data_IF_786731350215
#
_entry.id   IF_786731350215
#
_cell.length_a   1.000
_cell.length_b   1.000
_cell.length_c   1.000
_cell.angle_alpha   90.00
_cell.angle_beta   90.00
_cell.angle_gamma   90.00
#
_symmetry.space_group_name_H-M   'P 1'
#
loop_
_entity.id
_entity.type
_entity.pdbx_description
1 polymer ?
#
# COMPACT_ATOMS: atom_id res chain seq x y z
N UNK A 1 23.45 0.06 24.00
CA UNK A 1 22.38 0.37 22.71
C UNK A 1 21.19 0.85 23.31
N UNK A 2 21.01 2.03 23.35
CA UNK A 2 19.22 2.50 23.80
C UNK A 2 18.81 1.95 22.99
N UNK A 3 17.44 0.97 24.28
CA UNK A 3 16.72 -0.03 23.85
C UNK A 3 15.77 0.40 23.32
N UNK A 4 15.28 -0.03 21.65
CA UNK A 4 13.86 0.19 21.27
C UNK A 4 13.71 1.44 21.04
N UNK A 5 12.91 1.57 19.56
CA UNK A 5 11.66 2.82 19.64
C UNK A 5 10.46 2.45 20.47
N UNK A 6 9.75 3.76 20.94
CA UNK A 6 8.79 3.67 21.43
C UNK A 6 7.94 2.45 20.72
N UNK A 7 7.36 1.59 21.07
CA UNK A 7 5.73 0.92 20.01
C UNK A 7 4.78 1.95 19.91
N UNK A 8 4.59 1.90 18.82
CA UNK A 8 3.32 2.73 18.34
C UNK A 8 1.63 2.11 18.95
N UNK A 9 0.83 3.11 19.24
CA UNK A 9 0.13 2.46 19.98
C UNK A 9 -1.48 1.49 19.07
N UNK A 10 -0.81 0.07 19.34
CA UNK A 10 -1.31 -0.71 18.42
C UNK A 10 -2.70 -1.10 18.55
N UNK A 11 -3.66 -1.36 17.38
CA UNK A 11 -5.22 -1.34 17.75
C UNK A 11 -5.81 -2.73 17.18
N UNK A 12 -7.20 -2.84 17.43
CA UNK A 12 -7.59 -3.94 16.88
C UNK A 12 -7.30 -3.79 15.52
N UNK A 13 -7.21 -5.17 14.51
CA UNK A 13 -7.31 -5.04 13.07
C UNK A 13 -8.85 -4.72 12.55
N UNK A 14 -8.92 -4.54 11.43
CA UNK A 14 -9.55 -4.09 10.65
C UNK A 14 -10.19 -5.34 10.29
N UNK A 15 -11.77 -5.37 10.87
CA UNK A 15 -12.70 -7.06 9.98
C UNK A 15 -12.56 -6.74 8.39
N UNK A 16 -13.03 -7.78 7.99
CA UNK A 16 -13.37 -8.03 6.06
C UNK A 16 -11.87 -8.64 5.70
N UNK A 17 -12.16 -8.33 4.63
CA UNK A 17 -11.00 -9.12 3.44
C UNK A 17 -10.72 -7.77 2.67
N UNK A 18 -9.42 -7.76 2.23
CA UNK A 18 -8.74 -6.54 1.29
C UNK A 18 -8.20 -7.37 -0.32
N UNK A 19 -9.04 -6.45 -1.03
CA UNK A 19 -8.78 -6.82 -2.54
C UNK A 19 -7.41 -6.21 -2.91
N UNK A 20 -6.71 -6.20 -3.46
CA UNK A 20 -4.87 -5.21 -3.56
C UNK A 20 -5.66 -5.63 -5.14
N UNK A 21 -5.60 -4.62 -5.98
CA UNK A 21 -5.26 -4.76 -7.56
C UNK A 21 -4.25 -4.01 -7.90
N UNK A 22 -3.49 -3.96 -8.97
CA UNK A 22 -2.54 -3.31 -9.46
C UNK A 22 -2.62 -3.04 -10.55
N UNK A 23 -2.23 -2.73 -11.87
CA UNK A 23 -2.79 -2.29 -12.97
C UNK A 23 -0.92 -1.70 -13.47
N UNK A 24 -0.50 -2.03 -14.84
CA UNK A 24 0.56 -1.57 -15.19
C UNK A 24 0.15 -1.21 -16.04
N UNK A 25 0.40 0.49 -16.75
CA UNK A 25 -0.57 1.00 -17.88
C UNK A 25 0.23 1.28 -18.62
N UNK A 26 0.98 2.70 -18.19
CA UNK A 26 2.48 2.90 -18.38
C UNK A 26 3.14 3.35 -17.45
N UNK A 27 4.52 2.97 -16.79
CA UNK A 27 4.90 2.97 -15.91
C UNK A 27 6.52 3.69 -15.81
N UNK A 28 6.59 4.57 -17.19
CA UNK A 28 7.74 5.08 -17.42
C UNK A 28 8.02 6.15 -16.57
N UNK A 29 9.38 5.85 -15.97
CA UNK A 29 10.01 6.85 -14.60
C UNK A 29 11.29 7.50 -15.30
N UNK A 30 11.11 8.45 -14.41
CA UNK A 30 12.32 9.41 -14.25
C UNK A 30 12.93 9.40 -12.77
N UNK A 31 13.96 8.76 -13.02
CA UNK A 31 14.29 8.56 -11.40
C UNK A 31 13.21 7.86 -10.87
N UNK A 32 12.98 8.11 -9.60
CA UNK A 32 11.95 7.49 -8.70
C UNK A 32 10.17 7.71 -9.26
N UNK A 33 10.65 8.81 -10.15
CA UNK A 33 9.02 9.88 -10.55
C UNK A 33 8.41 9.04 -11.67
N UNK A 34 7.16 9.11 -12.14
CA UNK A 34 6.16 8.61 -12.98
C UNK A 34 6.11 9.82 -13.80
N UNK A 35 6.89 9.30 -15.22
CA UNK A 35 6.44 10.56 -16.56
C UNK A 35 4.56 11.03 -16.29
N UNK A 36 4.11 11.98 -16.94
CA UNK A 36 2.78 12.53 -17.12
C UNK A 36 2.79 11.36 -18.29
N UNK A 37 1.07 10.63 -18.03
CA UNK A 37 1.09 9.82 -19.18
C UNK A 37 -0.84 10.03 -19.41
N UNK A 38 -1.09 10.21 -20.46
CA UNK A 38 -2.56 10.16 -21.01
C UNK A 38 -3.04 8.92 -21.09
N UNK A 39 -2.39 8.00 -21.34
CA UNK A 39 -2.77 6.16 -21.17
C UNK A 39 -3.38 6.19 -19.31
N UNK A 40 -2.76 6.65 -19.07
CA UNK A 40 -2.81 6.46 -17.28
C UNK A 40 -3.90 6.95 -17.13
N UNK A 41 -4.10 8.17 -17.43
CA UNK A 41 -4.98 9.21 -16.92
C UNK A 41 -6.32 8.91 -17.38
N UNK A 42 -6.88 8.28 -18.85
CA UNK A 42 -7.87 7.95 -19.23
C UNK A 42 -7.81 6.27 -18.70
N UNK A 43 -6.76 5.54 -18.39
CA UNK A 43 -7.05 4.45 -17.44
C UNK A 43 -7.51 4.43 -16.11
N UNK A 44 -7.07 5.59 -15.62
CA UNK A 44 -7.67 5.98 -14.36
C UNK A 44 -8.62 6.56 -14.13
N UNK A 45 -9.83 6.80 -15.65
CA UNK A 45 -10.64 7.60 -15.65
C UNK A 45 -11.75 6.43 -15.55
N UNK A 46 -11.52 5.66 -16.76
CA UNK A 46 -12.30 3.86 -16.76
C UNK A 46 -12.27 3.21 -15.42
N UNK A 47 -11.02 3.38 -14.47
CA UNK A 47 -11.18 2.67 -13.24
C UNK A 47 -11.66 2.87 -11.86
N UNK A 48 -12.23 4.83 -12.31
CA UNK A 48 -12.84 5.15 -11.17
C UNK A 48 -14.33 5.47 -11.48
N UNK A 49 -14.90 5.06 -12.68
CA UNK A 49 -15.98 4.12 -12.95
C UNK A 49 -16.58 2.90 -12.35
N UNK A 50 -15.77 2.37 -12.73
CA UNK A 50 -15.69 0.72 -11.73
C UNK A 50 -15.77 0.42 -10.63
N UNK A 51 -14.67 2.08 -10.15
CA UNK A 51 -14.94 1.83 -8.37
C UNK A 51 -15.86 2.32 -8.15
N UNK A 52 -16.67 3.21 -8.63
CA UNK A 52 -18.16 3.94 -7.83
C UNK A 52 -19.24 2.69 -8.31
N UNK A 53 -19.16 2.07 -8.99
CA UNK A 53 -20.07 0.85 -9.80
C UNK A 53 -19.94 -0.21 -8.50
N UNK A 54 -18.50 -0.61 -7.81
CA UNK A 54 -18.65 -1.35 -6.98
C UNK A 54 -18.34 -1.08 -5.62
N UNK A 55 -18.34 0.44 -5.49
CA UNK A 55 -18.78 1.71 -4.03
C UNK A 55 -19.82 1.27 -3.49
N UNK A 56 -21.14 0.77 -3.99
CA UNK A 56 -22.20 1.13 -3.95
C UNK A 56 -22.72 -0.30 -3.22
N UNK A 57 -22.21 -1.27 -4.06
CA UNK A 57 -22.51 -2.69 -3.00
C UNK A 57 -22.36 -3.04 -1.81
N UNK A 58 -23.67 -3.37 -1.39
CA UNK A 58 -23.62 -4.15 0.24
C UNK A 58 -22.68 -4.88 0.27
N UNK A 59 -21.85 -5.28 0.05
CA UNK A 59 -20.47 -5.80 0.51
C UNK A 59 -19.08 -5.04 0.53
N UNK A 60 -19.08 -4.09 -0.19
CA UNK A 60 -17.99 -3.38 -0.29
C UNK A 60 -18.10 -2.37 0.58
N UNK A 61 -16.93 -2.69 1.96
CA UNK A 61 -17.06 -1.45 2.59
C UNK A 61 -15.93 -0.43 3.41
N UNK A 62 -15.45 -0.44 1.98
CA UNK A 62 -14.41 0.55 1.30
C UNK A 62 -13.73 0.60 0.25
N UNK A 63 -13.14 1.61 -0.28
CA UNK A 63 -13.01 1.61 -1.71
C UNK A 63 -11.67 2.48 -1.68
N UNK A 64 -10.47 2.46 -2.40
CA UNK A 64 -9.54 3.45 -2.65
C UNK A 64 -9.30 3.22 -3.74
N UNK A 65 -8.91 4.34 -4.74
CA UNK A 65 -7.92 4.44 -6.03
C UNK A 65 -6.74 4.86 -6.01
N UNK A 66 -5.79 4.68 -6.25
CA UNK A 66 -4.29 5.43 -6.20
C UNK A 66 -3.67 5.59 -7.77
N UNK A 67 -3.09 6.47 -7.41
CA UNK A 67 -2.38 6.77 -8.79
C UNK A 67 -1.33 6.75 -8.24
N UNK A 68 0.22 6.11 -8.79
CA UNK A 68 1.24 5.75 -8.33
C UNK A 68 1.88 6.98 -8.46
N UNK A 69 3.04 7.88 -8.03
CA UNK A 69 3.70 9.13 -7.80
C UNK A 69 5.34 8.88 -8.13
N UNK A 70 5.43 7.64 -7.18
CA UNK A 70 6.99 7.24 -7.30
C UNK A 70 7.41 5.73 -7.02
N UNK A 71 8.07 5.08 -7.40
CA UNK A 71 8.09 3.73 -7.01
C UNK A 71 10.03 3.78 -7.16
N UNK A 72 10.38 2.87 -5.28
CA UNK A 72 12.09 3.61 -5.47
C UNK A 72 12.50 2.29 -6.60
N UNK A 73 13.96 2.83 -7.06
CA UNK A 73 14.24 2.10 -7.77
C UNK A 73 15.40 0.67 -6.89
N UNK A 74 14.36 -0.09 -5.99
CA UNK A 74 14.70 -1.40 -5.81
C UNK A 74 14.54 -2.44 -6.62
N UNK A 75 15.65 -3.73 -6.99
CA UNK A 75 15.36 -4.61 -7.73
C UNK A 75 14.20 -5.50 -7.47
N UNK A 76 13.28 -5.72 -8.42
CA UNK A 76 11.82 -6.21 -7.71
C UNK A 76 10.47 -5.18 -7.44
N UNK A 77 11.07 -4.46 -7.03
CA UNK A 77 9.92 -3.12 -6.92
C UNK A 77 8.58 -3.01 -7.78
N UNK A 78 7.48 -3.64 -7.02
CA UNK A 78 6.22 -3.67 -8.37
C UNK A 78 6.10 -2.05 -9.16
N UNK A 79 6.19 -2.68 -10.77
CA UNK A 79 6.15 -1.51 -11.35
C UNK A 79 4.23 -1.18 -11.46
N UNK A 80 3.45 -0.88 -11.04
CA UNK A 80 1.85 -0.75 -11.23
C UNK A 80 2.12 0.62 -11.02
N UNK A 81 1.28 1.51 -11.82
CA UNK A 81 1.26 3.17 -11.65
C UNK A 81 -0.44 3.27 -11.22
N UNK A 82 -0.72 2.39 -11.26
CA UNK A 82 -2.44 2.44 -10.61
C UNK A 82 -2.79 1.25 -9.84
N UNK A 83 -3.18 1.32 -8.27
CA UNK A 83 -3.35 0.48 -7.29
C UNK A 83 -5.06 0.44 -6.85
N UNK A 84 -5.99 -0.14 -6.79
CA UNK A 84 -7.35 -0.14 -5.94
C UNK A 84 -6.89 -0.81 -4.96
N UNK A 85 -7.42 -0.96 -3.59
CA UNK A 85 -7.74 -1.21 -3.02
C UNK A 85 -9.01 -1.22 -2.15
N UNK A 86 -9.70 -2.45 -2.37
CA UNK A 86 -10.78 -3.09 -1.82
C UNK A 86 -11.00 -3.33 -0.78
N UNK A 87 -11.90 -2.83 0.52
CA UNK A 87 -12.26 -3.59 1.78
C UNK A 87 -14.02 -3.89 1.79
N UNK A 88 -13.92 -5.44 1.53
CA UNK A 88 -14.89 -6.24 1.52
C UNK A 88 -15.48 -6.92 2.63
N UNK A 89 -16.39 -7.20 2.90
CA UNK A 89 -16.71 -7.99 4.27
C UNK A 89 -16.69 -9.08 4.44
N UNK A 90 -16.36 -10.40 3.85
CA UNK A 90 -15.95 -11.46 4.13
C UNK A 90 -15.47 -12.05 2.60
N UNK A 91 -14.93 -13.41 3.05
CA UNK A 91 -14.37 -13.92 1.48
C UNK A 91 -15.22 -14.43 0.59
N UNK A 92 -16.27 -15.12 1.01
CA UNK A 92 -16.75 -15.25 -0.37
C UNK A 92 -17.30 -13.84 -1.42
N UNK A 93 -17.48 -12.80 -0.73
CA UNK A 93 -17.76 -11.40 -0.94
C UNK A 93 -16.57 -11.06 -2.45
N UNK A 94 -15.43 -11.49 -1.82
CA UNK A 94 -14.04 -11.45 -2.14
C UNK A 94 -13.90 -11.85 -3.47
N UNK A 95 -14.29 -13.46 -3.19
CA UNK A 95 -14.71 -14.43 -4.58
C UNK A 95 -15.25 -13.62 -5.27
N UNK A 96 -16.39 -13.45 -4.95
CA UNK A 96 -17.53 -12.68 -5.97
C UNK A 96 -17.31 -11.58 -6.92
N UNK A 97 -16.50 -10.66 -6.27
CA UNK A 97 -15.98 -9.68 -6.44
C UNK A 97 -14.74 -9.47 -7.91
N UNK A 98 -13.79 -10.74 -7.31
CA UNK A 98 -12.63 -11.12 -8.25
C UNK A 98 -12.90 -11.69 -9.77
N UNK A 99 -14.47 -12.18 -9.34
CA UNK A 99 -14.99 -13.05 -10.64
C UNK A 99 -15.81 -11.98 -11.43
N UNK A 100 -16.18 -10.52 -10.94
CA UNK A 100 -16.80 -9.73 -11.27
C UNK A 100 -16.79 -9.27 -13.14
N UNK A 101 -17.85 -9.22 -13.70
CA UNK A 101 -17.65 -8.70 -15.39
C UNK A 101 -16.93 -7.52 -15.34
N UNK A 102 -17.02 -6.10 -14.84
CA UNK A 102 -16.72 -5.28 -14.82
C UNK A 102 -15.45 -4.96 -14.12
N UNK A 103 -15.08 -5.64 -12.89
CA UNK A 103 -13.80 -5.78 -12.41
C UNK A 103 -12.68 -6.40 -13.27
N UNK A 104 -12.88 -7.85 -13.51
CA UNK A 104 -11.83 -8.51 -14.05
C UNK A 104 -11.80 -8.03 -16.00
N UNK A 105 -13.20 -7.24 -16.69
CA UNK A 105 -12.53 -6.23 -17.66
C UNK A 105 -11.50 -5.34 -17.62
N UNK A 106 -11.10 -4.97 -16.92
CA UNK A 106 -10.17 -3.99 -16.39
C UNK A 106 -8.96 -4.20 -16.65
N UNK A 107 -8.51 -5.80 -17.00
CA UNK A 107 -7.32 -6.72 -17.10
C UNK A 107 -5.93 -5.70 -15.88
N UNK A 108 -6.32 -6.18 -14.52
CA UNK A 108 -5.52 -5.76 -13.74
C UNK A 108 -4.16 -6.70 -13.73
N UNK A 109 -3.07 -6.31 -13.42
CA UNK A 109 -1.25 -7.20 -13.63
C UNK A 109 -1.38 -8.08 -12.26
N UNK A 110 -2.10 -7.61 -11.59
CA UNK A 110 -1.90 -8.13 -10.38
C UNK A 110 -2.97 -7.94 -9.56
N UNK A 111 -3.79 -8.71 -8.76
CA UNK A 111 -4.54 -9.86 -8.17
C UNK A 111 -4.38 -10.31 -7.23
N UNK A 112 -4.81 -10.03 -5.31
CA UNK A 112 -4.30 -10.69 -4.29
C UNK A 112 -5.14 -10.44 -3.51
N UNK A 113 -6.07 -11.56 -2.38
CA UNK A 113 -6.71 -10.82 -1.22
C UNK A 113 -5.61 -11.10 -0.21
N UNK A 114 -6.19 -10.12 0.97
CA UNK A 114 -5.35 -9.89 2.04
C UNK A 114 -6.11 -9.64 2.90
N UNK A 115 -5.64 -9.81 4.56
CA UNK A 115 -6.30 -9.87 6.16
C UNK A 115 -5.67 -8.56 6.38
N UNK A 116 -5.89 -7.89 7.79
CA UNK A 116 -5.37 -7.10 8.44
C UNK A 116 -4.27 -7.31 9.53
N UNK A 117 -3.31 -7.70 8.98
CA UNK A 117 -1.78 -8.41 10.46
C UNK A 117 -2.00 -7.61 11.64
N UNK A 118 -2.12 -6.23 11.04
CA UNK A 118 -1.61 -5.40 12.56
C UNK A 118 -2.07 -4.24 12.26
N UNK A 119 -2.53 -3.36 13.09
CA UNK A 119 -2.49 -1.68 12.63
C UNK A 119 -2.06 -0.51 13.69
N UNK A 120 -2.39 0.51 13.73
CA UNK A 120 -2.41 1.55 14.53
C UNK A 120 -2.38 2.82 13.65
N UNK A 121 -3.46 3.38 14.61
CA UNK A 121 -3.66 4.74 13.69
C UNK A 121 -4.90 4.41 13.16
N UNK A 122 -5.16 5.57 12.10
CA UNK A 122 -6.32 5.55 10.92
C UNK A 122 -5.78 5.56 9.53
N UNK A 123 -5.53 4.76 8.90
CA UNK A 123 -4.99 5.11 7.66
C UNK A 123 -5.56 5.32 6.34
N UNK A 124 -7.20 5.39 6.42
CA UNK A 124 -7.74 5.86 5.86
C UNK A 124 -8.85 6.43 6.07
N UNK A 125 -9.63 7.69 5.99
CA UNK A 125 -10.48 8.62 5.91
C UNK A 125 -11.45 9.21 5.44
N UNK A 126 -11.33 8.70 3.95
CA UNK A 126 -11.63 9.77 2.55
C UNK A 126 -11.11 10.83 2.30
N UNK A 127 -9.62 11.06 3.02
CA UNK A 127 -9.08 12.02 2.23
C UNK A 127 -8.16 12.20 0.98
N UNK A 128 -9.30 12.54 -0.18
CA UNK A 128 -8.61 12.58 -1.31
C UNK A 128 -7.42 13.55 -1.28
N UNK A 129 -6.36 13.02 -2.28
CA UNK A 129 -4.94 13.77 -2.44
C UNK A 129 -3.97 13.15 -1.51
N UNK A 130 -4.32 12.47 -0.52
CA UNK A 130 -3.56 12.09 0.78
C UNK A 130 -2.29 11.39 0.31
N UNK A 131 -1.03 11.52 0.34
CA UNK A 131 0.22 10.99 -0.26
C UNK A 131 0.08 9.73 0.88
N UNK A 132 0.12 8.59 0.10
CA UNK A 132 0.24 6.62 0.70
C UNK A 132 1.61 6.33 0.19
N UNK A 133 2.11 5.72 0.89
CA UNK A 133 3.15 4.61 1.09
C UNK A 133 2.44 3.51 1.01
N UNK A 134 2.78 2.62 -0.33
CA UNK A 134 2.32 1.41 -0.35
C UNK A 134 3.73 0.53 -0.22
N UNK A 135 4.49 -0.21 1.04
CA UNK A 135 5.49 -0.81 0.98
C UNK A 135 5.21 -2.01 1.17
N UNK A 136 5.80 -2.97 -0.14
CA UNK A 136 5.82 -4.28 -0.16
C UNK A 136 6.68 -4.97 0.39
N UNK A 137 6.86 -6.31 1.20
CA UNK A 137 7.57 -6.88 1.63
C UNK A 137 7.54 -8.07 0.75
N UNK A 138 8.96 -8.38 0.48
CA UNK A 138 9.06 -9.96 -0.07
C UNK A 138 10.53 -10.57 0.53
N UNK A 139 10.54 -11.54 1.04
CA UNK A 139 11.18 -12.48 1.06
C UNK A 139 10.77 -14.05 1.99
N UNK A 140 11.68 -14.75 1.99
CA UNK A 140 11.41 -16.20 2.12
C UNK A 140 11.21 -16.51 3.81
N UNK A 141 9.70 -15.71 4.31
CA UNK A 141 10.02 -15.55 6.41
C UNK A 141 8.65 -16.08 6.07
N UNK A 142 8.31 -16.97 7.44
CA UNK A 142 6.92 -16.59 8.35
C UNK A 142 6.15 -15.58 8.25
N UNK A 143 4.92 -15.57 8.20
CA UNK A 143 4.04 -14.61 8.01
C UNK A 143 4.63 -13.35 9.84
N UNK A 144 4.30 -14.58 11.15
CA UNK A 144 4.37 -14.33 11.99
C UNK A 144 6.05 -13.42 12.35
N UNK A 145 7.18 -14.01 11.70
CA UNK A 145 8.30 -13.14 11.83
C UNK A 145 8.12 -11.96 11.06
N UNK A 146 7.61 -11.77 9.71
CA UNK A 146 7.27 -10.65 8.79
C UNK A 146 6.54 -9.29 9.56
N UNK A 147 5.88 -10.14 10.38
CA UNK A 147 4.54 -9.22 11.19
C UNK A 147 5.28 -8.42 12.55
N UNK A 148 6.22 -9.23 12.79
CA UNK A 148 6.72 -9.13 14.45
C UNK A 148 7.77 -7.82 13.47
N UNK A 149 8.71 -7.99 12.94
CA UNK A 149 9.86 -7.36 12.27
C UNK A 149 9.13 -6.11 11.90
N UNK A 150 7.82 -5.74 11.23
CA UNK A 150 7.21 -4.92 10.73
C UNK A 150 6.76 -3.57 11.83
N UNK A 151 6.52 -4.87 13.36
CA UNK A 151 5.81 -4.17 14.09
C UNK A 151 6.87 -3.43 14.92
N UNK A 152 8.62 -3.51 14.66
CA UNK A 152 9.16 -3.20 15.22
C UNK A 152 9.98 -1.95 14.37
N UNK A 153 9.71 -2.24 13.47
CA UNK A 153 10.02 -1.27 12.54
C UNK A 153 9.18 0.21 12.62
N UNK A 154 7.93 -0.31 12.78
CA UNK A 154 6.70 1.08 12.93
C UNK A 154 7.19 1.68 14.12
N UNK A 155 7.78 1.38 15.18
CA UNK A 155 8.44 1.90 16.31
C UNK A 155 9.62 3.55 15.68
N UNK A 156 10.23 2.67 14.69
CA UNK A 156 11.14 3.94 14.42
C UNK A 156 10.58 4.87 13.39
N UNK A 157 9.85 4.10 12.55
CA UNK A 157 9.02 5.12 11.56
C UNK A 157 7.62 6.09 12.04
N UNK A 158 7.30 5.72 13.25
CA UNK A 158 6.38 6.85 14.26
C UNK A 158 7.30 7.97 15.12
N UNK A 159 8.44 7.42 15.34
CA UNK A 159 9.39 8.03 16.07
C UNK A 159 10.48 9.35 15.32
N UNK A 160 10.34 8.50 14.06
CA UNK A 160 11.29 9.40 13.17
C UNK A 160 10.73 10.14 11.56
N UNK A 161 9.70 9.82 11.28
CA UNK A 161 9.21 10.30 9.97
C UNK A 161 7.85 10.82 10.56
N UNK A 162 7.41 10.72 11.66
CA UNK A 162 6.08 11.03 11.56
C UNK A 162 4.76 10.35 11.25
N UNK A 163 5.00 9.58 10.96
CA UNK A 163 3.71 8.43 10.65
C UNK A 163 3.09 7.82 11.76
N UNK A 164 1.54 8.47 11.64
CA UNK A 164 1.12 8.36 12.82
C UNK A 164 -0.01 7.05 12.91
N UNK A 165 -0.09 6.36 11.42
CA UNK A 165 -1.40 5.42 10.79
C UNK A 165 -0.36 4.43 9.94
N UNK A 166 -1.09 3.46 10.22
CA UNK A 166 -0.46 2.39 9.59
C UNK A 166 -1.34 0.87 9.43
N UNK A 167 -1.85 0.16 8.24
CA UNK A 167 -2.47 -1.09 7.97
C UNK A 167 -1.33 -2.00 7.38
N UNK A 168 -1.25 -3.06 8.24
CA UNK A 168 -0.25 -4.05 7.68
C UNK A 168 -1.59 -4.82 6.97
N UNK A 169 -1.23 -5.23 6.11
CA UNK A 169 -2.24 -6.60 4.93
C UNK A 169 -0.96 -7.52 5.08
N UNK A 170 -1.45 -8.55 5.05
CA UNK A 170 -1.11 -9.78 5.13
C UNK A 170 -1.78 -10.79 3.81
N UNK A 171 -1.45 -10.98 2.18
CA UNK A 171 -1.60 -11.19 0.64
C UNK A 171 -2.24 -12.86 1.37
N UNK A 172 -2.64 -13.33 0.65
CA UNK A 172 -2.82 -14.82 0.85
C UNK A 172 -1.57 -15.21 -0.46
N UNK A 173 -1.63 -16.63 -0.92
CA UNK A 173 -0.22 -16.73 -1.62
C UNK A 173 -0.18 -16.65 -2.76
N UNK A 174 -1.26 -15.88 -3.51
CA UNK A 174 -1.31 -15.52 -4.79
C UNK A 174 -0.48 -14.21 -5.21
N UNK A 175 0.26 -13.91 -3.72
CA UNK A 175 0.92 -12.59 -4.02
C UNK A 175 2.31 -12.98 -4.02
N UNK A 176 3.74 -12.70 -4.42
CA UNK A 176 4.90 -12.74 -4.66
C UNK A 176 5.33 -11.85 -2.92
N UNK A 177 4.54 -11.43 -2.34
CA UNK A 177 4.86 -10.58 -1.08
C UNK A 177 4.30 -11.40 0.00
N UNK A 178 4.94 -11.10 1.26
CA UNK A 178 4.86 -11.68 2.46
C UNK A 178 3.66 -10.75 3.31
N UNK A 179 4.25 -9.38 3.09
CA UNK A 179 3.25 -8.61 3.70
C UNK A 179 3.12 -7.09 2.72
N UNK A 180 2.01 -6.24 2.72
CA UNK A 180 2.05 -4.66 2.20
C UNK A 180 1.60 -4.13 3.50
N UNK A 181 2.43 -3.11 3.64
CA UNK A 181 2.51 -2.17 4.01
C UNK A 181 1.36 -1.04 3.69
N UNK A 182 0.35 -0.62 4.11
CA UNK A 182 -0.17 0.91 3.78
C UNK A 182 -0.27 2.10 4.88
N UNK A 183 0.45 3.13 4.48
CA UNK A 183 0.57 4.19 5.75
C UNK A 183 0.38 5.40 4.51
N UNK A 184 -0.45 6.37 5.29
CA UNK A 184 -0.54 8.22 4.95
C UNK A 184 0.69 8.59 5.46
N UNK A 185 1.57 9.13 5.04
CA UNK A 185 2.84 9.82 4.94
C UNK A 185 2.87 11.50 4.99
N UNK A 186 3.79 11.83 5.94
CA UNK A 186 2.93 13.26 6.34
C UNK A 186 3.68 14.06 4.83
N UNK A 187 3.38 14.78 4.69
CA UNK A 187 3.66 16.08 3.69
C UNK A 187 3.67 15.35 2.07
N UNK A 188 4.78 15.74 1.44
CA UNK A 188 5.28 15.42 0.28
C UNK A 188 5.89 14.18 0.39
N UNK A 189 6.19 13.38 -1.01
CA UNK A 189 6.88 12.11 -1.37
C UNK A 189 8.24 12.36 -0.95
N UNK A 190 8.95 13.81 -1.91
CA UNK A 190 10.57 13.98 -1.90
C UNK A 190 10.66 14.37 -0.13
N UNK A 191 9.81 15.21 0.21
CA UNK A 191 10.29 15.33 1.63
C UNK A 191 9.99 14.41 2.75
N UNK A 192 9.28 13.01 2.66
CA UNK A 192 9.15 12.15 3.35
C UNK A 192 10.39 11.37 2.88
N UNK A 193 11.15 11.06 1.82
CA UNK A 193 12.01 10.17 1.11
C UNK A 193 13.74 10.87 1.91
N UNK A 194 13.33 12.10 2.29
CA UNK A 194 14.31 13.28 2.19
C UNK A 194 14.91 12.89 3.89
N UNK A 195 13.06 12.93 4.82
CA UNK A 195 13.11 12.76 6.23
C UNK A 195 13.66 11.44 6.61
N UNK A 196 13.71 10.22 5.92
CA UNK A 196 14.09 8.76 6.49
C UNK A 196 15.58 8.48 5.64
N UNK A 197 16.11 9.22 4.09
CA UNK A 197 17.28 8.85 4.01
C UNK A 197 18.47 9.38 4.85
N UNK A 198 17.97 10.79 4.58
CA UNK A 198 19.04 11.38 5.41
C UNK A 198 19.44 11.47 6.92
N UNK A 199 18.57 10.50 7.58
CA UNK A 199 18.86 9.74 8.78
C UNK A 199 20.45 8.47 9.12
N UNK A 200 21.37 8.59 9.69
CA UNK A 200 22.36 7.52 9.83
C UNK A 200 21.59 6.51 10.66
N UNK A 201 20.58 6.90 11.58
CA UNK A 201 19.96 5.36 11.97
C UNK A 201 18.94 4.61 11.31
N UNK A 202 18.33 5.13 10.05
CA UNK A 202 17.72 4.39 8.92
C UNK A 202 18.87 3.58 8.62
N UNK A 203 19.90 3.62 8.23
CA UNK A 203 21.12 2.60 7.29
C UNK A 203 21.76 1.99 8.63
N UNK A 204 22.09 2.28 10.32
CA UNK A 204 21.97 1.65 11.33
C UNK A 204 21.04 0.57 11.47
N UNK A 205 19.65 1.32 11.49
CA UNK A 205 18.41 0.54 12.67
C UNK A 205 17.63 -0.42 10.96
N UNK A 206 17.12 0.31 10.18
CA UNK A 206 15.89 0.02 9.82
C UNK A 206 16.87 -1.27 8.63
N UNK A 207 17.93 -0.77 8.02
CA UNK A 207 18.37 -1.77 6.97
C UNK A 207 18.75 -3.13 7.55
N UNK A 208 19.70 -2.77 9.03
CA UNK A 208 20.29 -4.11 9.03
C UNK A 208 19.17 -5.02 9.89
N UNK A 209 18.01 -4.27 10.41
CA UNK A 209 17.06 -5.47 10.97
C UNK A 209 16.01 -5.99 9.84
N UNK A 210 15.65 -5.44 9.00
CA UNK A 210 15.55 -6.37 7.20
C UNK A 210 16.08 -7.13 6.98
N UNK A 211 17.92 -6.95 6.77
CA UNK A 211 18.93 -7.91 6.74
C UNK A 211 18.39 -9.08 7.46
N UNK A 212 18.46 -8.62 8.34
CA UNK A 212 18.41 -9.80 9.37
C UNK A 212 17.45 -10.67 9.54
N UNK A 213 16.28 -10.19 9.09
CA UNK A 213 15.06 -10.98 9.05
C UNK A 213 14.88 -11.26 7.71
N UNK A 214 15.66 -11.51 6.59
CA UNK A 214 15.52 -11.66 5.25
C UNK A 214 14.36 -11.05 4.84
N UNK A 215 14.05 -9.87 5.17
CA UNK A 215 12.94 -9.34 4.48
C UNK A 215 13.41 -7.93 3.15
N UNK A 216 13.23 -7.96 2.39
CA UNK A 216 13.08 -6.53 1.29
C UNK A 216 11.90 -6.10 1.42
N UNK A 217 12.31 -4.47 1.57
CA UNK A 217 11.11 -3.45 1.01
C UNK A 217 11.23 -2.78 -0.29
N UNK A 218 10.09 -2.75 -0.68
CA UNK A 218 10.02 -2.41 -1.83
C UNK A 218 8.65 -1.59 -1.73
N UNK A 219 9.09 -0.41 -1.61
CA UNK A 219 8.06 1.14 -1.46
C UNK A 219 8.07 1.48 -2.88
N UNK A 220 6.15 1.86 -2.87
CA UNK A 220 5.74 2.29 -3.63
C UNK A 220 4.94 3.92 -2.64
N UNK A 221 4.90 5.14 -3.43
CA UNK A 221 4.24 5.74 -3.16
C UNK A 221 3.16 6.86 -4.24
N UNK A 222 1.97 6.60 -4.08
CA UNK A 222 0.49 6.39 -4.34
C UNK A 222 0.16 7.60 -3.72
N UNK A 223 -0.70 8.47 -4.78
CA UNK A 223 -1.73 9.51 -4.52
C UNK A 223 -3.32 9.10 -4.46
N UNK A 224 -4.27 9.16 -3.30
CA UNK A 224 -5.34 8.63 -3.04
C UNK A 224 -5.98 9.93 -4.75
N UNK A 225 -6.74 8.95 -5.16
CA UNK A 225 -7.76 9.61 -5.96
C UNK A 225 -9.20 9.90 -5.49
N UNK A 226 -10.42 11.09 -5.52
CA UNK A 226 -11.26 11.29 -5.43
C UNK A 226 -11.98 10.05 -6.38
N UNK A 227 -13.00 9.82 -5.55
CA UNK A 227 -14.06 8.71 -5.86
C UNK A 227 -15.35 9.26 -6.13
N UNK A 228 -14.98 10.93 -5.44
CA UNK A 228 -16.64 11.71 -5.73
C UNK A 228 -16.80 12.52 -6.49
N UNK A 229 -14.83 13.19 -7.37
CA UNK A 229 -15.39 14.15 -8.21
C UNK A 229 -15.12 13.97 -9.85
N UNK A 230 -15.68 15.21 -9.96
CA UNK A 230 -15.76 14.86 -11.76
C UNK A 230 -14.63 14.65 -12.28
N UNK A 231 -14.33 13.70 -13.63
CA UNK A 231 -13.49 13.15 -14.61
C UNK A 231 -12.23 14.41 -14.72
N UNK A 232 -11.07 14.45 -14.46
CA UNK A 232 -9.83 15.22 -15.01
C UNK A 232 -9.29 15.32 -16.08
#
# INVERSE_FOLDING_TARGET
>A
MRDGYPSPPFGPVIDGVFIYAGWRIDPVRVGPFLRVSTARADAVDRLREVAHDLAVRPEVMGMNLFETTAIVPVPGAPAYDIVMLIRVRDVPASTALLHDAAFTGTHPSMTFTARNGARFGITDNGTSGSNILLNHFSGAVEESCAVNTWRTLSAWFAAKTGIDNSTLLVPDLSAPYVLVNYARIPGTVPAFMARQLLRPSFYRYVRPLLARHHLTSLPIFVRAIDLHGQPR
#
